data_IF_954960342128
#
_entry.id   IF_954960342128
#
_cell.length_a   1.000
_cell.length_b   1.000
_cell.length_c   1.000
_cell.angle_alpha   90.00
_cell.angle_beta   90.00
_cell.angle_gamma   90.00
#
_symmetry.space_group_name_H-M   'P 1'
#
loop_
_entity.id
_entity.type
_entity.pdbx_description
1 polymer ?
#
# COMPACT_ATOMS: atom_id res chain seq x y z
N UNK A 1 11.49 23.60 -10.65
CA UNK A 1 10.94 22.80 -11.41
C UNK A 1 11.93 21.80 -11.76
N UNK A 2 11.46 21.14 -10.43
CA UNK A 2 12.43 19.32 -10.35
C UNK A 2 11.13 18.68 -11.04
N UNK A 3 11.99 17.81 -11.97
CA UNK A 3 11.31 16.44 -12.63
C UNK A 3 11.63 15.74 -12.51
N UNK A 4 10.87 14.25 -12.56
CA UNK A 4 11.16 12.90 -12.09
C UNK A 4 11.54 12.40 -10.20
N UNK A 5 10.53 11.63 -10.04
CA UNK A 5 10.78 10.57 -9.10
C UNK A 5 11.88 9.85 -9.77
N UNK A 6 12.79 9.84 -8.49
CA UNK A 6 14.71 9.37 -8.66
C UNK A 6 14.05 8.04 -9.44
N UNK A 7 14.94 7.88 -10.67
CA UNK A 7 15.13 6.71 -11.13
C UNK A 7 15.17 5.42 -10.03
N UNK A 8 15.55 5.30 -9.30
CA UNK A 8 16.25 4.42 -8.13
C UNK A 8 14.34 4.36 -7.27
N UNK A 9 13.63 5.01 -7.07
CA UNK A 9 12.12 4.84 -6.94
C UNK A 9 11.30 3.76 -7.46
N UNK A 10 11.35 4.05 -9.07
CA UNK A 10 10.85 3.39 -10.06
C UNK A 10 11.50 1.59 -10.09
N UNK A 11 12.76 1.95 -10.11
CA UNK A 11 13.61 0.54 -10.05
C UNK A 11 12.97 -0.56 -8.82
N UNK A 12 12.86 -0.14 -7.54
CA UNK A 12 12.43 -0.67 -6.69
C UNK A 12 11.54 -0.85 -6.89
N UNK A 13 10.16 0.05 -6.97
CA UNK A 13 9.09 -0.40 -7.72
C UNK A 13 8.79 -1.39 -8.24
N UNK A 14 9.70 -1.40 -9.15
CA UNK A 14 9.38 -2.71 -10.41
C UNK A 14 9.97 -3.94 -9.71
N UNK A 15 10.50 -3.80 -9.19
CA UNK A 15 11.25 -5.47 -8.30
C UNK A 15 10.43 -5.76 -6.89
N UNK A 16 9.69 -5.00 -6.28
CA UNK A 16 8.67 -5.07 -5.15
C UNK A 16 7.26 -5.80 -6.29
N UNK A 17 6.67 -4.80 -7.24
CA UNK A 17 5.80 -5.46 -7.91
C UNK A 17 5.74 -6.98 -8.46
N UNK A 18 6.93 -7.08 -8.77
CA UNK A 18 7.14 -8.21 -9.22
C UNK A 18 6.40 -9.52 -8.17
N UNK A 19 7.24 -8.87 -6.67
CA UNK A 19 6.75 -9.73 -5.64
C UNK A 19 5.39 -9.72 -4.88
N UNK A 20 4.95 -8.44 -5.58
CA UNK A 20 3.68 -8.35 -4.79
C UNK A 20 2.11 -8.86 -6.05
N UNK A 21 2.58 -9.36 -7.37
CA UNK A 21 1.53 -9.26 -8.37
C UNK A 21 0.59 -10.21 -8.06
N UNK A 22 0.72 -11.71 -7.56
CA UNK A 22 -0.22 -12.58 -7.00
C UNK A 22 0.02 -13.11 -5.66
N UNK A 23 -0.68 -13.13 -5.16
CA UNK A 23 -0.87 -14.45 -3.45
C UNK A 23 -0.25 -15.20 -3.89
N UNK A 24 0.48 -15.74 -3.15
CA UNK A 24 1.10 -17.34 -2.54
C UNK A 24 -0.21 -18.40 -2.99
N UNK A 25 -0.21 -19.35 -3.69
CA UNK A 25 -1.38 -20.41 -3.48
C UNK A 25 -1.51 -21.07 -2.18
N UNK A 26 0.20 -21.84 -2.19
CA UNK A 26 0.52 -22.88 -1.12
C UNK A 26 0.99 -21.75 0.14
N UNK A 27 0.72 -21.39 1.26
CA UNK A 27 1.32 -20.29 2.00
C UNK A 27 2.10 -20.94 3.07
N UNK A 28 1.66 -22.41 2.97
CA UNK A 28 2.69 -23.27 4.46
C UNK A 28 3.94 -24.60 3.90
N UNK A 29 4.58 -24.45 4.66
CA UNK A 29 6.28 -25.55 4.45
C UNK A 29 5.18 -26.75 4.41
N UNK A 30 5.77 -27.94 3.55
CA UNK A 30 5.20 -29.10 3.66
C UNK A 30 5.53 -30.00 4.57
N UNK A 31 6.06 -29.66 5.66
CA UNK A 31 7.15 -30.11 6.12
C UNK A 31 6.57 -30.99 7.80
N UNK A 32 6.35 -31.84 7.80
CA UNK A 32 5.34 -32.57 9.18
C UNK A 32 5.78 -32.63 10.52
N UNK A 33 6.89 -31.00 10.51
CA UNK A 33 7.53 -30.90 12.45
C UNK A 33 6.17 -30.76 13.74
N UNK A 34 6.18 -31.79 14.51
CA UNK A 34 5.21 -31.62 15.21
C UNK A 34 5.22 -30.38 15.83
N UNK A 35 4.34 -30.12 16.67
CA UNK A 35 3.85 -28.62 17.68
C UNK A 35 5.54 -28.16 18.39
N UNK A 36 5.89 -26.75 17.55
CA UNK A 36 6.84 -26.02 17.51
C UNK A 36 5.95 -24.89 18.10
N UNK A 37 6.57 -24.07 19.22
CA UNK A 37 6.43 -22.84 19.65
C UNK A 37 7.01 -21.84 19.18
N UNK A 38 7.61 -21.67 17.35
CA UNK A 38 7.28 -20.83 16.45
C UNK A 38 6.28 -20.59 15.53
N UNK A 39 5.71 -21.77 15.65
CA UNK A 39 4.13 -21.85 14.74
C UNK A 39 3.27 -20.68 15.58
N UNK A 40 3.24 -20.51 16.81
CA UNK A 40 2.58 -20.07 17.46
C UNK A 40 2.99 -18.80 17.46
N UNK A 41 4.24 -18.45 17.80
CA UNK A 41 4.80 -17.03 17.35
C UNK A 41 4.63 -16.35 15.92
N UNK A 42 4.40 -16.99 14.87
CA UNK A 42 4.17 -16.71 13.47
C UNK A 42 2.95 -16.39 13.49
N UNK A 43 2.08 -17.28 13.96
CA UNK A 43 0.38 -17.17 13.89
C UNK A 43 0.47 -15.67 14.65
N UNK A 44 1.10 -15.66 16.47
CA UNK A 44 0.36 -14.16 17.08
C UNK A 44 0.89 -13.00 15.96
N UNK A 45 1.87 -13.37 15.49
CA UNK A 45 2.70 -12.20 14.17
C UNK A 45 1.48 -11.99 13.50
N UNK A 46 0.61 -12.88 12.64
CA UNK A 46 -0.30 -12.63 11.71
C UNK A 46 -1.42 -12.53 12.28
N UNK A 47 -1.65 -12.78 13.13
CA UNK A 47 -3.34 -12.12 14.19
C UNK A 47 -2.68 -10.73 14.34
N UNK A 48 -1.60 -10.21 15.01
CA UNK A 48 -1.09 -9.27 15.28
C UNK A 48 -1.11 -7.67 13.89
N UNK A 49 -0.90 -8.15 12.68
CA UNK A 49 -1.45 -7.93 11.48
C UNK A 49 -2.05 -7.51 10.81
N UNK A 50 -2.99 -8.55 11.20
CA UNK A 50 -4.53 -7.99 10.99
C UNK A 50 -4.80 -7.04 11.23
N UNK A 51 -4.82 -6.79 12.92
CA UNK A 51 -5.39 -5.76 13.13
C UNK A 51 -4.59 -4.49 13.50
N UNK A 52 -3.74 -4.59 13.02
CA UNK A 52 -2.67 -3.44 12.63
C UNK A 52 -2.96 -2.99 11.29
N UNK A 53 -3.43 -3.69 10.39
CA UNK A 53 -3.14 -3.71 8.72
C UNK A 53 -3.83 -2.42 8.62
N UNK A 54 -3.77 -1.45 7.54
CA UNK A 54 -4.88 0.07 7.88
C UNK A 54 -5.39 -0.54 6.16
N UNK A 55 -6.73 0.11 6.76
CA UNK A 55 -8.01 0.20 5.68
C UNK A 55 -7.93 0.98 4.39
N UNK A 56 -8.47 1.12 3.65
CA UNK A 56 -8.59 1.98 2.23
C UNK A 56 -8.22 2.83 2.83
N UNK A 57 -7.62 3.80 2.35
CA UNK A 57 -7.11 5.24 2.02
C UNK A 57 -8.23 6.14 1.62
N UNK A 58 -8.97 7.51 2.73
CA UNK A 58 -9.78 8.18 1.79
C UNK A 58 -11.02 7.81 0.87
N UNK A 59 -11.62 6.67 1.60
CA UNK A 59 -12.68 6.05 0.27
C UNK A 59 -13.47 7.04 -0.15
N UNK A 60 -14.28 8.02 0.56
CA UNK A 60 -15.31 9.09 0.22
C UNK A 60 -14.56 9.75 -1.23
N UNK A 61 -13.27 10.37 -0.53
CA UNK A 61 -12.29 11.15 -1.49
C UNK A 61 -12.46 10.18 -2.83
N UNK A 62 -11.84 8.90 -2.92
CA UNK A 62 -11.85 8.15 -3.94
C UNK A 62 -13.24 8.15 -4.97
N UNK A 63 -14.36 7.71 -4.02
CA UNK A 63 -15.74 8.27 -4.82
C UNK A 63 -16.07 9.54 -5.54
N UNK A 64 -15.52 10.76 -4.46
CA UNK A 64 -15.29 12.19 -4.91
C UNK A 64 -14.80 12.29 -6.61
N UNK A 65 -13.47 11.54 -6.52
CA UNK A 65 -12.67 11.91 -7.56
C UNK A 65 -12.73 11.05 -8.21
N UNK A 66 -13.45 10.28 -8.46
CA UNK A 66 -13.89 9.25 -9.12
C UNK A 66 -15.31 9.72 -10.57
N UNK A 67 -15.96 10.66 -9.12
CA UNK A 67 -17.27 10.85 -10.30
C UNK A 67 -17.17 12.17 -10.99
N UNK A 68 -15.77 12.81 -10.19
CA UNK A 68 -15.12 14.37 -10.80
C UNK A 68 -14.80 13.42 -12.19
N UNK A 69 -13.64 12.91 -12.29
CA UNK A 69 -13.32 12.13 -13.36
C UNK A 69 -13.95 11.91 -14.49
N UNK A 70 -14.99 11.01 -14.46
CA UNK A 70 -16.13 10.59 -14.92
C UNK A 70 -17.02 12.20 -15.67
N UNK A 71 -16.96 12.67 -15.23
CA UNK A 71 -17.76 13.98 -15.31
C UNK A 71 -16.64 15.06 -16.22
N UNK A 72 -15.90 15.54 -15.66
CA UNK A 72 -14.89 16.21 -15.76
C UNK A 72 -13.75 16.17 -17.05
N UNK A 73 -13.44 14.85 -17.24
CA UNK A 73 -12.64 14.23 -17.93
C UNK A 73 -12.42 15.37 -19.21
N UNK A 74 -13.25 15.51 -20.08
CA UNK A 74 -13.13 16.01 -21.15
C UNK A 74 -13.16 17.80 -21.36
N UNK A 75 -13.47 18.44 -20.57
CA UNK A 75 -13.94 19.73 -20.29
C UNK A 75 -12.57 20.41 -19.88
N UNK A 76 -11.76 19.57 -19.13
CA UNK A 76 -10.35 19.67 -17.95
C UNK A 76 -9.18 18.96 -18.85
N UNK A 77 -9.35 18.01 -19.97
CA UNK A 77 -8.53 17.61 -20.36
C UNK A 77 -6.86 17.91 -20.71
N UNK A 78 -6.99 18.84 -20.79
CA UNK A 78 -5.69 19.93 -21.25
C UNK A 78 -5.30 21.16 -20.47
N UNK A 79 -5.87 20.66 -18.61
CA UNK A 79 -5.95 21.45 -17.69
C UNK A 79 -4.62 20.85 -17.28
N UNK A 80 -3.53 21.50 -16.73
CA UNK A 80 -2.49 20.98 -16.04
C UNK A 80 -2.62 19.97 -14.50
N UNK A 81 -3.78 21.29 -13.76
CA UNK A 81 -4.06 20.90 -12.67
C UNK A 81 -4.69 19.62 -12.79
N UNK A 82 -5.83 19.65 -13.72
CA UNK A 82 -6.49 17.97 -13.51
C UNK A 82 -5.47 17.03 -14.06
N UNK A 83 -4.46 17.23 -14.96
CA UNK A 83 -3.42 16.12 -15.09
C UNK A 83 -2.65 15.23 -13.87
N UNK A 84 -2.70 16.63 -12.69
CA UNK A 84 -2.24 15.81 -11.47
C UNK A 84 -3.47 15.35 -10.41
N UNK A 85 -4.50 15.98 -10.83
CA UNK A 85 -6.04 14.99 -10.29
C UNK A 85 -5.51 13.83 -10.70
N UNK A 86 -5.84 13.24 -12.05
CA UNK A 86 -6.02 12.48 -12.55
C UNK A 86 -4.72 10.95 -11.67
N UNK A 87 -3.30 12.05 -11.93
CA UNK A 87 -2.47 11.38 -10.94
C UNK A 87 -2.66 10.65 -9.51
N UNK A 88 -3.39 11.57 -8.96
CA UNK A 88 -3.44 11.27 -7.52
C UNK A 88 -4.50 10.26 -7.25
N UNK A 89 -5.58 10.07 -8.01
CA UNK A 89 -6.83 9.11 -8.18
C UNK A 89 -6.24 7.95 -8.26
N UNK A 90 -5.37 7.51 -9.57
CA UNK A 90 -4.82 6.56 -10.19
C UNK A 90 -4.10 5.83 -9.31
N UNK A 91 -2.68 6.57 -8.47
CA UNK A 91 -2.17 6.16 -7.53
C UNK A 91 -2.82 5.59 -6.15
N UNK A 92 -3.82 6.55 -5.75
CA UNK A 92 -4.83 6.31 -4.69
C UNK A 92 -5.29 4.75 -4.92
N UNK A 93 -6.17 4.33 -6.08
CA UNK A 93 -6.52 3.61 -6.55
C UNK A 93 -5.85 2.18 -6.57
N UNK A 94 -4.52 2.57 -7.11
CA UNK A 94 -3.48 1.28 -7.38
C UNK A 94 -3.02 0.95 -5.13
N UNK A 95 -2.84 2.15 -4.62
CA UNK A 95 -2.91 1.83 -2.75
C UNK A 95 -3.97 1.06 -2.17
N UNK A 96 -5.16 1.67 -2.63
CA UNK A 96 -6.65 0.92 -2.04
C UNK A 96 -6.60 -0.58 -3.12
N UNK A 97 -6.28 -0.85 -3.93
CA UNK A 97 -6.12 -1.99 -4.47
C UNK A 97 -5.03 -3.56 -3.76
N UNK A 98 -4.20 -2.84 -3.16
CA UNK A 98 -3.44 -4.06 -2.17
C UNK A 98 -4.35 -4.35 -1.22
N UNK A 99 -4.95 -5.92 -1.45
CA UNK A 99 -5.77 -6.23 -0.51
C UNK A 99 -5.33 -7.64 0.39
N UNK A 100 -4.21 -7.00 1.24
CA UNK A 100 -3.24 -7.85 2.08
C UNK A 100 -4.13 -8.74 3.39
N UNK A 101 -5.35 -8.05 3.87
CA UNK A 101 -6.20 -8.61 5.07
C UNK A 101 -7.04 -9.21 5.13
N UNK A 102 -7.31 -10.19 3.35
CA UNK A 102 -8.21 -11.22 3.01
C UNK A 102 -7.18 -12.57 2.98
N UNK A 103 -5.88 -11.85 2.72
CA UNK A 103 -5.21 -13.10 2.42
C UNK A 103 -4.38 -13.59 3.82
N UNK A 104 -4.06 -12.87 4.50
CA UNK A 104 -4.02 -12.96 6.13
C UNK A 104 -5.14 -13.86 7.01
N UNK A 105 -6.19 -13.32 6.70
CA UNK A 105 -7.48 -13.91 7.26
C UNK A 105 -7.48 -15.31 6.88
N UNK A 106 -7.26 -15.49 5.76
CA UNK A 106 -7.52 -16.88 4.97
C UNK A 106 -6.27 -17.72 5.70
N UNK A 107 -4.99 -17.03 5.65
CA UNK A 107 -3.88 -17.79 6.35
C UNK A 107 -3.98 -18.01 8.12
N UNK A 108 -4.45 -16.88 8.75
CA UNK A 108 -4.58 -17.50 10.11
C UNK A 108 -5.86 -18.66 10.38
N UNK A 109 -6.63 -18.34 9.76
CA UNK A 109 -7.45 -19.15 9.81
C UNK A 109 -6.69 -20.83 9.44
N UNK A 110 -6.02 -21.43 8.17
CA UNK A 110 -5.87 -22.57 7.78
C UNK A 110 -4.52 -23.05 9.14
N UNK A 111 -3.63 -21.90 9.68
CA UNK A 111 -2.83 -22.33 10.21
C UNK A 111 -3.08 -23.11 11.67
N UNK A 112 -4.56 -23.18 11.85
CA UNK A 112 -5.46 -23.60 12.90
C UNK A 112 -6.51 -24.91 12.63
N UNK A 113 -6.25 -25.11 11.28
CA UNK A 113 -7.58 -25.75 10.80
C UNK A 113 -7.70 -27.48 11.14
N UNK A 114 -5.63 -28.12 11.57
CA UNK A 114 -5.96 -29.42 11.54
C UNK A 114 -4.79 -29.29 12.73
N UNK A 115 -4.72 -31.08 13.19
CA UNK A 115 -3.92 -31.05 14.31
C UNK A 115 -2.69 -30.81 13.82
N UNK A 116 -2.38 -30.69 12.86
CA UNK A 116 -0.83 -30.56 12.24
C UNK A 116 -1.08 -28.38 12.17
N UNK A 117 0.08 -28.19 13.15
CA UNK A 117 0.41 -26.60 12.74
C UNK A 117 1.24 -26.06 11.83
N UNK A 118 0.71 -25.33 10.88
CA UNK A 118 1.37 -25.18 9.80
C UNK A 118 2.52 -24.12 9.55
N UNK A 119 4.45 -23.74 9.61
CA UNK A 119 4.63 -22.92 9.33
C UNK A 119 4.28 -22.30 8.05
N UNK A 120 5.02 -20.64 8.16
CA UNK A 120 4.59 -20.08 6.42
C UNK A 120 6.23 -20.22 5.69
N UNK A 121 5.95 -20.67 4.66
CA UNK A 121 7.06 -20.67 3.72
C UNK A 121 7.67 -19.53 3.26
N UNK A 122 9.04 -19.55 3.10
CA UNK A 122 9.71 -18.24 2.78
C UNK A 122 8.76 -17.43 1.52
N UNK A 123 8.40 -18.02 0.34
CA UNK A 123 7.75 -17.20 -0.68
C UNK A 123 6.56 -16.37 -0.04
N UNK A 124 5.59 -17.12 1.16
CA UNK A 124 4.54 -16.21 1.60
C UNK A 124 4.90 -15.42 2.74
N UNK A 125 5.90 -14.93 3.46
CA UNK A 125 6.53 -14.42 4.11
C UNK A 125 7.27 -13.06 3.07
N UNK A 126 7.66 -13.83 2.14
CA UNK A 126 8.35 -12.50 1.44
C UNK A 126 7.24 -11.48 0.24
N UNK A 127 5.93 -12.43 0.31
CA UNK A 127 5.08 -11.80 -0.23
C UNK A 127 4.48 -10.75 0.55
N UNK A 128 4.25 -11.26 1.41
CA UNK A 128 3.67 -10.39 3.07
C UNK A 128 4.15 -9.08 3.20
N UNK A 129 5.62 -9.42 3.15
CA UNK A 129 6.68 -8.28 3.45
C UNK A 129 6.59 -7.37 1.79
N UNK A 130 6.37 -8.04 0.85
CA UNK A 130 6.86 -7.23 -0.39
C UNK A 130 5.44 -6.61 -0.17
N UNK A 131 4.15 -6.84 -0.10
CA UNK A 131 3.16 -6.17 -0.18
C UNK A 131 3.32 -4.86 1.01
N UNK A 132 3.59 -4.76 1.88
CA UNK A 132 4.06 -3.79 3.08
C UNK A 132 4.39 -2.59 2.39
N UNK A 133 5.87 -3.61 2.15
CA UNK A 133 6.89 -2.32 1.23
C UNK A 133 6.12 -1.56 -0.03
N UNK A 134 5.30 -2.40 -0.63
CA UNK A 134 4.71 -1.81 -2.07
C UNK A 134 4.02 -0.45 -1.25
N UNK A 135 3.25 -1.56 -0.60
CA UNK A 135 1.98 -0.26 0.16
C UNK A 135 3.00 1.02 0.87
N UNK A 136 4.01 1.19 1.44
CA UNK A 136 4.86 1.89 1.84
C UNK A 136 5.08 2.94 0.79
N UNK A 137 5.70 2.44 -0.64
CA UNK A 137 6.77 3.23 -1.39
C UNK A 137 5.16 4.04 -2.35
N UNK A 138 4.36 3.21 -2.27
CA UNK A 138 3.23 3.99 -2.80
C UNK A 138 2.15 5.09 -2.03
N UNK A 139 2.05 5.31 -0.89
CA UNK A 139 1.70 5.83 0.14
C UNK A 139 2.48 7.19 0.02
N UNK A 140 4.14 6.96 -0.14
CA UNK A 140 5.05 7.81 -0.49
C UNK A 140 4.95 9.26 -1.64
N UNK A 141 4.75 8.30 -2.39
CA UNK A 141 4.56 8.49 -3.69
C UNK A 141 3.48 9.44 -4.09
N UNK A 142 2.42 8.62 -3.33
CA UNK A 142 1.05 9.39 -3.38
C UNK A 142 0.37 10.83 -2.84
N UNK A 143 1.24 10.93 -1.67
CA UNK A 143 1.83 12.02 -0.60
C UNK A 143 2.59 13.28 -1.35
N UNK A 144 3.45 12.98 -2.31
CA UNK A 144 4.14 14.13 -3.32
C UNK A 144 3.52 14.47 -4.33
N UNK A 145 2.53 13.32 -4.90
CA UNK A 145 1.54 13.87 -6.25
C UNK A 145 0.32 15.08 -5.42
N UNK A 146 -0.06 14.66 -4.03
CA UNK A 146 -1.06 15.71 -3.41
C UNK A 146 -0.34 17.09 -3.18
N UNK A 147 1.05 17.07 -2.80
CA UNK A 147 1.85 18.20 -2.83
C UNK A 147 1.63 18.81 -4.19
N UNK A 148 1.94 18.13 -5.17
CA UNK A 148 1.61 18.88 -6.33
C UNK A 148 0.40 19.17 -6.84
N UNK A 149 -0.45 18.48 -6.46
CA UNK A 149 -1.94 18.74 -7.10
C UNK A 149 -2.31 19.95 -6.51
N UNK A 150 -2.03 20.05 -4.92
CA UNK A 150 -2.27 21.27 -4.36
C UNK A 150 -1.70 22.77 -4.98
N UNK A 151 -0.64 22.54 -4.83
CA UNK A 151 0.09 23.46 -5.75
C UNK A 151 -0.32 24.26 -6.72
N UNK A 152 -0.82 23.30 -7.67
CA UNK A 152 -1.22 23.71 -8.83
C UNK A 152 -3.05 23.86 -8.72
N UNK A 153 -3.54 24.05 -7.65
CA UNK A 153 -4.94 24.23 -7.41
C UNK A 153 -4.49 25.61 -6.71
N UNK A 154 -3.55 26.23 -5.61
CA UNK A 154 -3.44 27.16 -5.27
C UNK A 154 -3.35 28.41 -6.19
N UNK A 155 -2.42 27.93 -7.38
CA UNK A 155 -2.14 28.97 -8.13
C UNK A 155 -3.46 29.24 -9.53
N UNK A 156 -4.32 28.22 -9.40
CA UNK A 156 -5.43 28.56 -9.94
C UNK A 156 -6.36 29.28 -9.06
N UNK A 157 -6.19 29.27 -7.85
CA UNK A 157 -7.25 30.03 -7.13
C UNK A 157 -6.49 31.07 -6.98
N UNK A 158 -5.41 31.82 -6.84
CA UNK A 158 -4.59 33.00 -6.73
C UNK A 158 -5.13 33.92 -7.92
N UNK A 159 -5.47 33.11 -8.95
CA UNK A 159 -6.00 33.91 -10.79
C UNK A 159 -7.07 34.23 -10.50
N UNK A 160 -8.22 33.70 -9.64
CA UNK A 160 -9.65 33.48 -9.50
C UNK A 160 -10.16 32.97 -10.56
N UNK A 161 -9.48 32.07 -11.02
CA UNK A 161 -10.08 31.06 -11.87
C UNK A 161 -10.48 29.81 -11.70
N UNK A 162 -11.52 29.51 -11.88
CA UNK A 162 -12.39 28.32 -11.73
C UNK A 162 -12.43 27.55 -9.97
N UNK A 163 -12.49 28.86 -9.03
CA UNK A 163 -12.25 28.66 -7.43
C UNK A 163 -13.20 27.65 -6.69
N UNK A 164 -14.16 27.40 -7.29
CA UNK A 164 -14.88 26.36 -6.51
C UNK A 164 -14.12 25.30 -6.75
N UNK A 165 -13.80 24.83 -8.08
CA UNK A 165 -13.33 23.15 -8.65
C UNK A 165 -12.22 23.40 -7.57
N UNK A 166 -11.21 24.10 -7.88
CA UNK A 166 -9.64 23.85 -6.95
C UNK A 166 -10.07 24.39 -5.98
N UNK A 167 -10.88 24.64 -4.93
CA UNK A 167 -11.33 24.58 -3.48
C UNK A 167 -11.61 23.22 -3.32
N UNK A 168 -11.95 22.73 -3.69
CA UNK A 168 -12.76 21.16 -4.08
C UNK A 168 -11.86 20.30 -3.63
N UNK A 169 -10.79 20.30 -4.95
CA UNK A 169 -9.71 19.69 -5.34
C UNK A 169 -8.42 19.85 -4.16
N UNK A 170 -8.27 20.83 -3.56
CA UNK A 170 -7.33 21.40 -2.66
C UNK A 170 -7.82 20.45 -1.30
N UNK A 171 -9.05 20.47 -0.88
CA UNK A 171 -9.86 20.01 0.29
C UNK A 171 -9.45 18.28 0.00
N UNK A 172 -10.23 17.63 -1.21
CA UNK A 172 -9.81 16.70 -1.39
C UNK A 172 -8.02 15.74 -1.44
N UNK A 173 -7.08 16.67 -2.10
CA UNK A 173 -5.60 16.64 -1.75
C UNK A 173 -5.46 16.80 -0.32
N UNK A 174 -6.22 17.17 0.71
CA UNK A 174 -5.47 17.88 1.96
C UNK A 174 -6.38 16.29 2.63
N UNK A 175 -7.30 15.73 2.44
CA UNK A 175 -7.56 14.75 3.20
C UNK A 175 -7.17 13.77 2.78
N UNK A 176 -6.73 13.27 1.23
CA UNK A 176 -6.06 12.07 1.08
C UNK A 176 -4.29 12.17 1.95
N UNK A 177 -3.71 13.44 1.54
CA UNK A 177 -2.77 13.30 2.39
C UNK A 177 -2.70 12.86 3.62
N UNK A 178 -3.48 13.62 4.45
CA UNK A 178 -3.63 12.79 5.79
C UNK A 178 -4.19 11.79 6.42
N UNK A 179 -5.08 10.94 5.26
CA UNK A 179 -5.73 9.47 5.45
C UNK A 179 -4.48 9.19 5.28
N UNK A 180 -3.20 9.13 4.24
CA UNK A 180 -2.10 8.02 3.42
C UNK A 180 -1.43 8.65 4.86
N UNK A 181 -0.98 9.99 5.39
CA UNK A 181 0.26 10.15 6.84
C UNK A 181 -0.50 9.38 7.77
N UNK A 182 -1.75 9.07 7.98
CA UNK A 182 -2.30 7.80 9.35
C UNK A 182 -2.11 6.47 8.98
N UNK A 183 -2.45 6.37 7.97
CA UNK A 183 -1.84 4.81 6.89
C UNK A 183 -0.16 4.31 7.15
N UNK A 184 0.61 5.32 6.97
CA UNK A 184 1.95 5.13 6.88
C UNK A 184 2.76 4.79 8.51
N UNK A 185 1.91 5.40 9.42
CA UNK A 185 2.26 5.02 11.08
C UNK A 185 1.72 3.66 11.06
N UNK A 186 0.52 3.15 10.38
CA UNK A 186 0.32 1.78 10.77
C UNK A 186 1.21 0.70 10.04
N UNK A 187 1.72 0.91 8.24
CA UNK A 187 2.34 0.25 7.75
C UNK A 187 3.76 0.43 8.68
N UNK A 188 4.09 1.23 9.23
CA UNK A 188 5.50 0.96 9.96
C UNK A 188 5.45 0.25 11.15
N UNK A 189 4.37 0.35 12.18
CA UNK A 189 4.00 -0.41 13.03
C UNK A 189 4.07 -2.21 12.71
N UNK A 190 2.97 -2.35 11.42
CA UNK A 190 3.40 -3.62 10.69
C UNK A 190 4.70 -4.04 10.26
N UNK A 191 5.52 -3.32 10.11
CA UNK A 191 6.45 -3.58 9.33
C UNK A 191 7.53 -3.90 10.95
N UNK A 192 7.06 -3.34 11.73
CA UNK A 192 8.32 -3.68 13.23
C UNK A 192 7.54 -5.09 13.91
N UNK A 193 6.04 -5.07 13.52
CA UNK A 193 5.77 -6.69 14.07
C UNK A 193 6.29 -7.88 13.01
N UNK A 194 7.01 -7.67 11.76
CA UNK A 194 7.62 -8.94 11.33
C UNK A 194 9.16 -8.56 11.38
N UNK A 195 9.35 -8.18 12.47
CA UNK A 195 11.00 -8.52 12.89
C UNK A 195 11.33 -9.83 13.06
N UNK A 196 10.56 -10.36 13.79
CA UNK A 196 10.77 -12.15 14.27
C UNK A 196 10.92 -12.82 13.10
N UNK A 197 10.36 -12.12 11.52
CA UNK A 197 10.26 -12.94 10.63
C UNK A 197 11.72 -13.15 9.48
N UNK A 198 12.04 -11.81 10.13
CA UNK A 198 13.90 -11.51 9.52
C UNK A 198 15.06 -11.84 10.15
N UNK A 199 14.50 -12.55 11.74
CA UNK A 199 15.67 -12.82 12.67
C UNK A 199 15.70 -14.56 12.36
N UNK A 200 15.00 -15.25 11.49
CA UNK A 200 15.09 -16.33 11.16
C UNK A 200 16.54 -16.72 10.40
N UNK A 201 17.44 -17.26 10.45
CA UNK A 201 18.78 -17.74 10.03
C UNK A 201 18.38 -18.36 8.80
N UNK A 202 18.22 -18.66 8.16
CA UNK A 202 16.87 -18.88 7.18
C UNK A 202 16.89 -18.24 5.77
N UNK A 203 17.12 -16.83 6.27
CA UNK A 203 16.71 -15.75 5.32
C UNK A 203 17.99 -14.66 5.18
N UNK A 204 19.28 -15.45 5.76
CA UNK A 204 20.44 -14.71 5.72
C UNK A 204 21.16 -14.79 4.26
N UNK A 205 20.86 -16.51 4.23
CA UNK A 205 21.29 -17.98 3.13
C UNK A 205 20.69 -17.75 1.55
N UNK A 206 19.67 -16.03 1.89
CA UNK A 206 18.71 -16.64 0.36
C UNK A 206 18.48 -14.67 -0.36
N UNK A 207 19.53 -14.10 0.75
CA UNK A 207 19.98 -12.78 0.35
C UNK A 207 21.59 -12.33 -0.21
N UNK A 208 22.06 -13.81 -0.47
CA UNK A 208 23.45 -13.86 -0.78
C UNK A 208 23.79 -14.10 -2.29
N UNK A 209 21.94 -14.63 -2.86
CA UNK A 209 22.41 -15.28 -3.88
C UNK A 209 21.58 -14.28 -4.95
#
# INVERSE_FOLDING_TARGET
MELFESLEEEALLSVVDKYCSQPVHNPFEADNKKFDATVINEKLVIDKLIDLYPNSVAPQSVAILDALIYKMSAPYRHAKFWRFTRRVSKELNKLNALKLNKYLKNIAKDMLKSEMHYSLNVCAKRYIVSVLICRAIRSYRLRKLCEQAALHCLQHIQTGHLLQSNLLLLALNADVYDAVKKNMAKIMECYNCLQSFFADSRYKLLCAG
#
